data_IF_714441121311
#
_entry.id   IF_714441121311
#
_cell.length_a   1.000
_cell.length_b   1.000
_cell.length_c   1.000
_cell.angle_alpha   90.00
_cell.angle_beta   90.00
_cell.angle_gamma   90.00
#
_symmetry.space_group_name_H-M   'P 1'
#
loop_
_entity.id
_entity.type
_entity.pdbx_description
1 polymer ?
#
# COMPACT_ATOMS: atom_id res chain seq x y z
N UNK A 1 46.93 42.38 17.18
CA UNK A 1 45.93 43.26 16.12
C UNK A 1 44.50 42.27 16.67
N UNK A 2 43.64 43.28 16.72
CA UNK A 2 42.47 42.66 16.92
C UNK A 2 41.37 43.12 16.05
N UNK A 3 40.84 42.06 14.97
CA UNK A 3 40.04 42.66 14.12
C UNK A 3 38.52 42.20 14.41
N UNK A 4 38.04 43.72 14.71
CA UNK A 4 36.97 43.15 15.27
C UNK A 4 36.13 43.49 14.15
N UNK A 5 35.05 42.44 13.80
CA UNK A 5 34.32 42.13 12.45
C UNK A 5 32.68 43.08 13.39
N UNK A 6 32.70 43.86 12.44
CA UNK A 6 31.50 45.27 12.69
C UNK A 6 30.57 43.67 11.57
N UNK A 7 29.07 43.12 12.37
CA UNK A 7 28.14 42.38 12.15
C UNK A 7 27.20 43.18 12.47
N UNK A 8 26.71 43.53 10.98
CA UNK A 8 25.66 44.81 10.07
C UNK A 8 24.58 44.04 9.97
N UNK A 9 23.49 43.99 11.15
CA UNK A 9 22.34 43.40 11.65
C UNK A 9 21.60 44.34 10.13
N UNK A 10 21.03 43.82 9.61
CA UNK A 10 20.28 43.64 8.33
C UNK A 10 19.47 43.74 8.54
N UNK A 11 18.02 44.30 9.06
CA UNK A 11 16.30 43.93 9.29
C UNK A 11 15.81 44.03 8.56
N UNK A 12 15.47 43.05 7.83
CA UNK A 12 14.71 43.28 6.25
C UNK A 12 13.00 43.12 6.96
N UNK A 13 12.57 43.94 6.80
CA UNK A 13 11.51 44.25 7.06
C UNK A 13 10.62 43.53 6.13
N UNK A 14 9.82 42.69 6.26
CA UNK A 14 9.01 42.01 4.68
C UNK A 14 7.67 42.37 5.12
N UNK A 15 7.41 43.36 4.42
CA UNK A 15 5.69 43.61 4.53
C UNK A 15 4.43 42.89 3.75
N UNK A 16 3.88 41.84 4.59
CA UNK A 16 2.96 40.87 3.98
C UNK A 16 1.82 41.83 3.71
N UNK A 17 0.98 41.89 2.55
CA UNK A 17 0.22 42.46 1.59
C UNK A 17 -0.74 41.26 1.68
N UNK A 18 -1.85 41.49 2.50
CA UNK A 18 -2.95 40.41 2.55
C UNK A 18 -3.54 40.69 1.27
N UNK A 19 -4.20 40.31 0.11
CA UNK A 19 -4.52 40.40 -1.09
C UNK A 19 -6.21 39.96 -0.82
N UNK A 20 -6.88 40.27 -0.53
CA UNK A 20 -8.30 39.38 -0.53
C UNK A 20 -9.00 39.87 -1.89
N UNK A 21 -9.32 38.36 -2.67
CA UNK A 21 -9.68 38.50 -4.44
C UNK A 21 -10.73 37.88 -4.08
N UNK A 22 -12.18 38.56 -3.99
CA UNK A 22 -13.32 37.91 -4.41
C UNK A 22 -13.32 38.48 -5.92
N UNK A 23 -13.75 37.77 -6.59
CA UNK A 23 -14.47 37.57 -8.15
C UNK A 23 -15.43 36.71 -8.11
N UNK A 24 -16.91 37.23 -7.94
CA UNK A 24 -17.78 36.59 -8.59
C UNK A 24 -18.12 36.31 -9.43
N UNK A 25 -18.99 35.48 -9.93
CA UNK A 25 -19.91 35.44 -11.32
C UNK A 25 -20.11 34.84 -13.12
N UNK A 26 -21.49 34.38 -12.58
CA UNK A 26 -21.98 34.05 -13.53
C UNK A 26 -21.55 32.12 -13.84
N UNK A 27 -23.55 31.18 -13.55
CA UNK A 27 -24.25 31.43 -13.87
C UNK A 27 -24.48 30.40 -15.42
N UNK A 28 -25.34 29.47 -15.08
CA UNK A 28 -25.57 28.68 -16.41
C UNK A 28 -26.40 27.71 -15.73
N UNK A 29 -27.86 28.02 -15.89
CA UNK A 29 -29.14 27.29 -15.52
C UNK A 29 -29.17 26.12 -16.12
N UNK A 30 -29.20 24.99 -15.82
CA UNK A 30 -29.47 23.38 -16.90
C UNK A 30 -30.21 22.35 -15.70
N UNK A 31 -31.63 22.82 -15.50
CA UNK A 31 -32.85 21.59 -15.65
C UNK A 31 -32.76 20.39 -15.11
N UNK A 32 -33.46 20.17 -14.02
CA UNK A 32 -33.11 18.66 -12.95
C UNK A 32 -33.48 17.59 -13.89
N UNK A 33 -33.69 16.34 -13.47
CA UNK A 33 -34.35 15.22 -13.10
C UNK A 33 -34.92 14.64 -11.61
N UNK A 34 -36.06 15.02 -10.70
CA UNK A 34 -36.58 14.91 -9.77
C UNK A 34 -36.35 13.19 -9.03
N UNK A 35 -36.60 12.76 -8.00
CA UNK A 35 -36.96 11.68 -7.70
C UNK A 35 -36.00 10.79 -6.97
N UNK A 36 -35.93 10.03 -5.91
CA UNK A 36 -36.99 9.81 -5.09
C UNK A 36 -36.32 9.30 -3.43
N UNK A 37 -37.02 9.87 -2.38
CA UNK A 37 -36.69 9.59 -0.87
C UNK A 37 -37.13 8.32 -0.66
N UNK A 38 -36.53 7.63 0.17
CA UNK A 38 -37.35 6.44 0.97
C UNK A 38 -36.24 5.65 0.90
N UNK A 39 -36.35 4.58 2.23
CA UNK A 39 -36.57 5.05 3.28
C UNK A 39 -35.45 3.70 3.96
N UNK A 40 -36.05 3.73 5.30
CA UNK A 40 -35.16 2.86 5.95
C UNK A 40 -35.81 1.45 6.08
N UNK A 41 -34.84 0.59 6.19
CA UNK A 41 -34.74 -1.02 7.04
C UNK A 41 -33.71 -1.64 7.19
N UNK A 42 -33.62 -1.71 8.50
CA UNK A 42 -32.99 -3.13 9.28
C UNK A 42 -33.56 -4.37 8.65
N UNK A 43 -32.19 -5.18 8.10
CA UNK A 43 -33.26 -6.76 8.21
C UNK A 43 -31.92 -7.42 7.67
N UNK A 44 -31.11 -8.26 8.57
CA UNK A 44 -30.82 -9.63 8.74
C UNK A 44 -31.98 -10.48 7.26
N UNK A 45 -31.17 -10.72 6.54
CA UNK A 45 -31.25 -12.73 5.58
C UNK A 45 -30.59 -13.00 4.86
N UNK A 46 -29.85 -14.28 5.84
CA UNK A 46 -29.98 -15.44 5.70
C UNK A 46 -30.55 -15.79 3.91
N UNK A 47 -29.49 -15.45 2.98
CA UNK A 47 -30.10 -16.85 1.33
C UNK A 47 -29.54 -18.43 1.74
N UNK A 48 -30.54 -18.61 2.34
CA UNK A 48 -31.07 -20.29 1.77
C UNK A 48 -30.66 -20.35 0.59
N UNK A 49 -29.50 -20.83 -0.25
CA UNK A 49 -30.27 -21.53 -1.27
C UNK A 49 -30.81 -22.90 -1.49
N UNK A 50 -32.00 -22.52 -1.33
CA UNK A 50 -33.16 -23.93 -1.69
C UNK A 50 -32.51 -24.25 -3.13
N UNK A 51 -31.64 -25.09 -3.46
CA UNK A 51 -32.31 -25.57 -4.74
C UNK A 51 -33.01 -27.18 -5.08
N UNK A 52 -34.04 -26.56 -5.40
CA UNK A 52 -35.61 -27.19 -5.87
C UNK A 52 -35.05 -28.56 -6.76
N UNK A 53 -33.98 -29.94 -6.98
CA UNK A 53 -33.65 -30.11 -8.42
C UNK A 53 -35.14 -31.41 -8.24
N UNK A 54 -36.10 -31.07 -8.49
CA UNK A 54 -36.76 -31.79 -9.27
C UNK A 54 -37.11 -32.65 -10.07
N UNK A 55 -36.98 -34.73 -9.47
CA UNK A 55 -36.80 -35.06 -10.67
C UNK A 55 -37.84 -35.55 -11.92
N UNK A 56 -36.75 -35.54 -12.80
CA UNK A 56 -38.01 -36.01 -13.64
C UNK A 56 -38.39 -37.70 -14.00
N UNK A 57 -39.13 -37.86 -14.11
CA UNK A 57 -40.10 -39.41 -13.36
C UNK A 57 -40.36 -40.29 -14.54
N UNK A 58 -39.48 -40.19 -15.82
CA UNK A 58 -39.76 -41.16 -16.70
C UNK A 58 -38.90 -41.36 -17.48
N UNK A 59 -37.41 -42.14 -17.60
CA UNK A 59 -36.64 -43.00 -17.81
C UNK A 59 -36.08 -43.88 -16.17
N UNK A 60 -36.39 -45.48 -16.20
CA UNK A 60 -35.45 -46.05 -15.93
C UNK A 60 -34.07 -45.86 -16.28
N UNK A 61 -32.82 -46.35 -16.02
CA UNK A 61 -32.45 -47.42 -14.90
C UNK A 61 -31.97 -46.85 -13.85
N UNK A 62 -32.32 -47.85 -13.02
CA UNK A 62 -31.28 -48.13 -11.49
C UNK A 62 -30.44 -48.97 -11.53
N UNK A 63 -29.25 -48.24 -11.30
CA UNK A 63 -27.84 -48.54 -11.13
C UNK A 63 -27.39 -48.33 -9.78
N UNK A 64 -28.01 -48.69 -8.96
CA UNK A 64 -28.32 -49.13 -7.47
C UNK A 64 -26.44 -49.04 -7.05
N UNK A 65 -25.85 -47.84 -6.64
CA UNK A 65 -24.45 -47.84 -6.00
C UNK A 65 -24.85 -47.83 -4.64
N UNK A 66 -24.57 -48.81 -3.71
CA UNK A 66 -24.63 -48.45 -2.40
C UNK A 66 -23.80 -48.37 -1.40
N UNK A 67 -24.04 -46.88 -1.07
CA UNK A 67 -23.27 -46.86 0.06
C UNK A 67 -22.84 -45.11 -1.00
N UNK A 68 -23.01 -44.49 -1.80
CA UNK A 68 -23.06 -42.80 -1.82
C UNK A 68 -23.61 -42.56 -0.86
N UNK A 69 -23.20 -41.93 0.29
CA UNK A 69 -23.99 -40.76 1.39
C UNK A 69 -23.93 -39.36 0.36
N UNK A 70 -25.57 -39.33 0.90
CA UNK A 70 -25.57 -37.93 -0.05
C UNK A 70 -25.19 -36.87 0.53
N UNK A 71 -24.18 -36.68 0.97
CA UNK A 71 -23.34 -35.78 1.45
C UNK A 71 -23.13 -35.13 0.34
N UNK A 72 -23.84 -34.09 -0.52
CA UNK A 72 -22.77 -32.88 -1.23
C UNK A 72 -22.25 -32.18 -0.35
N UNK A 73 -21.07 -32.88 -0.32
CA UNK A 73 -19.76 -32.17 0.05
C UNK A 73 -19.72 -31.24 -0.78
N UNK A 74 -20.44 -29.61 0.02
CA UNK A 74 -20.23 -28.80 -0.94
C UNK A 74 -18.89 -28.70 -1.37
N UNK A 75 -18.54 -28.45 -2.58
CA UNK A 75 -17.59 -28.70 -3.32
C UNK A 75 -16.64 -27.66 -2.93
N UNK A 76 -15.75 -28.14 -2.45
CA UNK A 76 -14.59 -27.26 -1.80
C UNK A 76 -14.54 -25.47 -2.35
N UNK A 77 -14.82 -24.79 -1.81
CA UNK A 77 -14.55 -23.31 -2.36
C UNK A 77 -13.46 -22.99 -3.25
N UNK A 78 -13.07 -22.94 -4.38
CA UNK A 78 -11.83 -22.95 -4.90
C UNK A 78 -11.03 -21.34 -4.49
N UNK A 79 -9.51 -22.07 -4.01
CA UNK A 79 -9.04 -21.10 -3.24
C UNK A 79 -8.63 -21.48 -1.80
N UNK A 80 -9.78 -22.52 -1.02
CA UNK A 80 -9.74 -22.17 0.13
C UNK A 80 -8.82 -23.88 0.81
N UNK A 81 -8.31 -23.77 2.14
CA UNK A 81 -7.50 -24.82 2.48
C UNK A 81 -8.01 -25.91 2.02
N UNK A 82 -7.11 -26.82 1.65
CA UNK A 82 -7.73 -28.60 1.01
C UNK A 82 -8.41 -28.28 -0.47
N UNK A 83 -8.16 -26.89 -1.16
CA UNK A 83 -8.93 -26.86 -2.38
C UNK A 83 -8.09 -26.50 -3.82
N UNK A 84 -8.62 -26.78 -4.78
CA UNK A 84 -8.27 -26.58 -5.94
C UNK A 84 -7.90 -25.18 -5.90
N UNK A 85 -6.34 -24.31 -6.36
CA UNK A 85 -6.19 -22.90 -6.81
C UNK A 85 -7.01 -22.74 -8.04
N UNK A 86 -7.10 -21.13 -7.94
CA UNK A 86 -7.73 -20.29 -9.11
C UNK A 86 -7.21 -20.55 -9.93
N UNK A 87 -7.88 -20.27 -11.02
CA UNK A 87 -6.79 -20.18 -12.60
C UNK A 87 -6.36 -19.49 -12.59
N UNK A 88 -5.48 -18.32 -11.29
CA UNK A 88 -4.63 -17.54 -11.59
C UNK A 88 -3.34 -17.84 -10.95
N UNK A 89 -3.61 -19.23 -10.24
CA UNK A 89 -2.35 -19.24 -8.99
C UNK A 89 -3.02 -19.17 -7.77
N UNK A 90 -4.14 -18.27 -7.21
CA UNK A 90 -3.90 -17.51 -5.98
C UNK A 90 -4.88 -18.33 -5.44
N UNK A 91 -5.20 -18.23 -3.79
CA UNK A 91 -5.46 -18.78 -2.56
C UNK A 91 -6.34 -17.63 -1.74
N UNK A 92 -7.11 -18.12 -0.76
CA UNK A 92 -7.45 -17.24 0.19
C UNK A 92 -6.19 -16.39 1.46
N UNK A 93 -6.31 -15.08 1.29
CA UNK A 93 -4.95 -14.70 2.61
C UNK A 93 -4.19 -16.31 3.54
N UNK A 94 -3.88 -15.84 3.35
CA UNK A 94 -3.00 -16.71 4.31
C UNK A 94 -2.49 -17.83 4.00
N UNK A 95 -2.53 -18.88 2.62
CA UNK A 95 -2.74 -19.71 1.63
C UNK A 95 -2.06 -19.21 0.85
N UNK A 96 -1.05 -20.90 0.03
CA UNK A 96 -0.72 -20.75 -1.08
C UNK A 96 -0.83 -22.07 -1.67
N UNK A 97 -0.82 -21.42 -3.06
CA UNK A 97 -0.75 -22.39 -4.31
C UNK A 97 0.18 -23.74 -4.27
N UNK A 98 0.42 -24.61 -3.55
CA UNK A 98 1.41 -25.70 -3.65
C UNK A 98 0.89 -27.07 -4.44
N UNK A 99 1.08 -27.47 -5.86
CA UNK A 99 0.88 -28.45 -6.42
C UNK A 99 -0.27 -28.63 -7.18
N UNK A 100 -1.02 -27.19 -7.29
CA UNK A 100 -2.68 -27.16 -7.75
C UNK A 100 -3.59 -27.06 -6.64
N UNK A 101 -2.95 -27.14 -5.30
CA UNK A 101 -4.23 -27.34 -3.85
C UNK A 101 -3.48 -26.24 -2.85
N UNK A 102 -4.64 -25.12 -2.55
CA UNK A 102 -4.09 -24.60 -1.85
C UNK A 102 -4.23 -25.19 -0.28
N UNK A 103 -2.65 -24.35 0.46
CA UNK A 103 -2.04 -25.00 1.94
C UNK A 103 -2.07 -23.84 2.53
N UNK A 104 -1.86 -23.71 3.60
CA UNK A 104 -0.77 -23.13 4.82
C UNK A 104 0.27 -22.57 3.71
N UNK A 105 0.71 -21.27 3.82
CA UNK A 105 1.83 -21.13 3.55
C UNK A 105 2.98 -21.93 4.27
N UNK A 106 3.25 -23.56 4.17
CA UNK A 106 4.39 -23.93 4.71
C UNK A 106 5.79 -23.42 4.11
N UNK A 107 5.98 -21.89 5.00
CA UNK A 107 6.97 -21.42 4.97
C UNK A 107 8.27 -22.44 5.84
N UNK A 108 8.69 -23.57 4.35
CA UNK A 108 10.12 -23.84 5.12
C UNK A 108 11.24 -23.54 4.64
N UNK A 109 10.73 -21.71 4.48
CA UNK A 109 11.94 -20.76 4.49
C UNK A 109 13.08 -20.71 5.05
N UNK A 110 13.47 -21.71 5.55
CA UNK A 110 14.54 -21.99 6.41
C UNK A 110 15.54 -22.84 5.50
N UNK A 111 15.26 -23.15 3.99
CA UNK A 111 16.17 -23.42 3.20
C UNK A 111 17.17 -22.32 2.76
N UNK A 112 18.21 -22.26 3.09
CA UNK A 112 19.56 -21.38 3.37
C UNK A 112 20.18 -22.62 2.30
N UNK A 113 20.56 -21.70 1.10
CA UNK A 113 21.11 -22.59 -0.08
C UNK A 113 22.74 -22.82 0.48
N UNK A 114 23.19 -21.97 1.38
CA UNK A 114 24.56 -22.58 1.76
C UNK A 114 24.45 -23.97 2.40
N UNK A 115 24.29 -24.87 1.39
CA UNK A 115 25.26 -26.20 1.65
C UNK A 115 26.65 -25.66 2.42
N UNK A 116 26.83 -26.24 3.54
CA UNK A 116 28.44 -27.38 4.00
C UNK A 116 29.60 -26.08 3.90
N UNK A 117 29.41 -25.50 5.16
CA UNK A 117 30.67 -24.28 5.48
C UNK A 117 30.96 -25.04 6.87
N UNK A 118 31.53 -26.28 7.39
CA UNK A 118 32.20 -26.22 8.81
C UNK A 118 33.44 -25.10 8.75
N UNK A 119 33.13 -23.39 8.70
CA UNK A 119 34.03 -22.81 9.13
C UNK A 119 34.46 -22.27 10.61
N UNK A 120 35.19 -22.87 11.16
CA UNK A 120 35.98 -22.02 12.50
C UNK A 120 36.52 -20.76 12.28
N UNK A 121 35.85 -19.51 11.29
CA UNK A 121 36.22 -18.04 11.37
C UNK A 121 36.39 -17.41 11.98
N UNK A 122 36.93 -17.13 12.57
CA UNK A 122 36.64 -15.46 13.38
C UNK A 122 36.69 -14.19 12.53
N UNK A 123 36.02 -14.42 11.71
CA UNK A 123 35.66 -13.10 11.19
C UNK A 123 34.58 -12.30 11.33
N UNK A 124 35.69 -11.04 11.57
CA UNK A 124 35.22 -9.47 12.22
C UNK A 124 34.46 -9.20 11.35
N UNK A 125 33.41 -9.60 10.43
CA UNK A 125 32.81 -8.90 9.61
C UNK A 125 31.85 -7.74 10.35
N UNK A 126 32.86 -6.73 9.84
CA UNK A 126 33.13 -5.19 9.70
C UNK A 126 31.31 -4.88 8.81
N UNK A 127 29.58 -5.43 9.28
CA UNK A 127 28.72 -5.42 8.35
C UNK A 127 28.50 -3.78 8.36
N UNK A 128 28.73 -4.11 6.53
CA UNK A 128 28.64 -2.94 5.97
C UNK A 128 26.95 -2.13 6.66
N UNK A 129 26.29 -1.27 6.37
CA UNK A 129 24.82 -1.15 6.84
C UNK A 129 23.83 -1.00 6.19
N UNK A 130 24.93 -1.02 4.56
CA UNK A 130 24.21 -1.23 3.07
C UNK A 130 23.50 -3.12 3.02
N UNK A 131 22.23 -3.44 3.71
CA UNK A 131 21.95 -4.58 3.78
C UNK A 131 21.21 -4.42 2.10
N UNK A 132 21.73 -5.36 1.40
CA UNK A 132 21.03 -5.17 -0.37
C UNK A 132 19.85 -5.92 -0.22
N UNK A 133 19.11 -5.66 0.61
CA UNK A 133 17.59 -5.60 0.56
C UNK A 133 17.20 -7.10 -0.21
N UNK A 134 17.60 -8.29 0.05
CA UNK A 134 16.79 -9.86 -0.79
C UNK A 134 15.15 -9.61 -0.63
N UNK A 135 14.54 -9.11 -0.95
CA UNK A 135 13.20 -9.34 -1.46
C UNK A 135 11.87 -10.50 -0.76
N UNK A 136 12.10 -10.47 0.22
CA UNK A 136 11.00 -11.07 1.27
C UNK A 136 9.62 -9.70 1.76
N UNK A 137 9.00 -9.59 -0.02
CA UNK A 137 8.11 -8.78 0.92
C UNK A 137 8.45 -7.94 1.16
N UNK A 138 9.29 -7.08 1.35
CA UNK A 138 10.08 -5.53 1.67
C UNK A 138 9.00 -4.54 1.64
N UNK A 139 9.16 -3.76 3.07
CA UNK A 139 7.93 -2.68 3.19
C UNK A 139 8.52 -1.69 2.03
N UNK A 140 7.14 -1.15 0.77
CA UNK A 140 6.78 -0.63 0.04
C UNK A 140 7.49 0.95 -0.20
N UNK A 141 7.78 1.23 1.40
CA UNK A 141 8.33 2.33 1.74
C UNK A 141 9.60 2.85 2.28
N UNK A 142 10.53 2.40 1.50
CA UNK A 142 11.90 2.07 2.15
C UNK A 142 12.60 3.97 2.19
N UNK A 143 13.76 4.30 2.85
CA UNK A 143 14.50 5.11 3.34
C UNK A 143 15.86 4.78 1.68
N UNK A 144 15.92 6.24 1.28
CA UNK A 144 17.25 5.98 0.15
C UNK A 144 18.34 7.06 0.12
N UNK A 145 19.09 6.55 1.34
CA UNK A 145 19.71 7.83 2.01
C UNK A 145 20.59 8.39 1.22
N UNK A 146 21.28 7.57 -0.13
CA UNK A 146 22.24 8.14 -1.24
C UNK A 146 21.65 9.04 -2.18
N UNK A 147 19.99 9.18 -2.18
CA UNK A 147 19.32 9.95 -3.08
C UNK A 147 19.18 9.13 -4.51
N UNK A 148 19.50 8.00 -4.18
CA UNK A 148 20.08 7.08 -5.50
C UNK A 148 18.92 6.04 -5.89
N UNK A 149 18.62 5.49 -6.74
CA UNK A 149 17.12 4.96 -7.27
C UNK A 149 18.12 3.81 -6.86
N UNK A 150 18.86 3.27 -6.77
CA UNK A 150 20.00 2.35 -6.72
C UNK A 150 19.97 1.28 -5.23
N UNK A 151 19.36 2.46 -4.24
CA UNK A 151 18.62 2.48 -2.89
C UNK A 151 17.39 1.60 -2.71
N UNK A 152 16.53 1.62 -3.88
CA UNK A 152 15.16 1.40 -3.78
C UNK A 152 15.11 -0.18 -4.71
N UNK A 153 13.78 -0.74 -4.04
CA UNK A 153 13.64 -2.19 -4.35
C UNK A 153 13.54 -1.55 -5.97
N UNK A 154 13.48 -3.49 -7.26
CA UNK A 154 13.59 -2.54 -8.50
C UNK A 154 12.03 -2.61 -8.92
N UNK A 155 11.65 -1.35 -9.36
CA UNK A 155 10.64 -0.68 -9.85
C UNK A 155 10.11 0.50 -9.69
N UNK A 156 10.98 0.84 -8.22
CA UNK A 156 10.88 1.89 -7.75
C UNK A 156 12.08 3.15 -7.79
N UNK A 157 11.52 4.20 -7.74
CA UNK A 157 12.72 5.28 -7.76
C UNK A 157 12.42 6.46 -6.64
N UNK A 158 14.04 6.90 -6.46
CA UNK A 158 13.90 7.37 -4.92
C UNK A 158 13.32 9.05 -5.28
N UNK A 159 12.54 9.12 -4.70
CA UNK A 159 11.51 11.07 -4.51
C UNK A 159 12.89 11.17 -3.21
N UNK A 160 13.44 12.47 -3.67
CA UNK A 160 13.83 13.37 -2.88
C UNK A 160 13.24 14.75 -2.91
N UNK A 161 13.73 15.44 -1.71
CA UNK A 161 12.67 16.67 -1.17
C UNK A 161 13.20 17.73 -0.57
N UNK A 162 12.87 18.91 -0.23
CA UNK A 162 12.85 19.84 1.14
C UNK A 162 11.50 20.07 1.05
N UNK A 163 11.32 20.24 2.76
CA UNK A 163 9.82 20.24 2.95
C UNK A 163 10.34 21.35 4.54
N UNK A 164 10.30 22.52 4.62
CA UNK A 164 10.61 23.66 5.26
C UNK A 164 12.14 23.82 5.88
N UNK A 165 13.12 23.06 4.83
CA UNK A 165 14.00 23.47 5.43
C UNK A 165 14.67 22.25 5.72
N UNK A 166 13.85 21.10 6.10
CA UNK A 166 14.49 19.31 6.49
C UNK A 166 14.38 19.16 4.77
N UNK A 167 15.62 18.16 4.80
CA UNK A 167 15.21 17.16 3.48
C UNK A 167 14.86 16.35 3.89
N UNK A 168 14.64 15.27 2.84
CA UNK A 168 14.02 14.17 3.20
C UNK A 168 13.71 13.09 1.65
N UNK A 169 13.91 11.47 1.91
CA UNK A 169 13.45 10.51 0.57
C UNK A 169 12.81 9.58 0.90
N UNK A 170 12.14 9.33 0.01
CA UNK A 170 11.61 8.16 0.15
C UNK A 170 11.30 7.15 -1.24
N UNK A 171 11.73 6.04 -1.06
CA UNK A 171 11.90 5.18 -2.27
C UNK A 171 9.92 5.05 -2.60
N UNK A 172 9.11 4.96 -3.82
CA UNK A 172 8.07 5.03 -4.13
C UNK A 172 8.07 4.67 -5.60
N UNK A 173 6.66 4.58 -6.26
CA UNK A 173 6.44 4.78 -7.52
C UNK A 173 5.67 5.77 -8.38
N UNK A 174 6.08 6.25 -9.61
CA UNK A 174 5.53 7.46 -9.79
C UNK A 174 3.97 7.04 -10.12
N UNK A 175 3.22 7.49 -9.91
CA UNK A 175 1.43 7.41 -10.25
C UNK A 175 0.83 8.83 -11.03
N UNK A 176 0.22 9.04 -11.91
CA UNK A 176 -0.37 9.08 -12.66
C UNK A 176 -1.79 9.82 -12.38
N UNK A 177 -2.60 8.97 -10.93
CA UNK A 177 -3.84 8.90 -10.36
C UNK A 177 -3.96 8.02 -8.86
N UNK A 178 -4.42 8.52 -8.30
CA UNK A 178 -5.21 7.86 -7.09
C UNK A 178 -5.03 6.77 -7.18
N UNK A 179 -5.67 5.84 -8.11
CA UNK A 179 -5.54 4.37 -8.12
C UNK A 179 -4.24 3.83 -8.42
N UNK A 180 -3.58 4.80 -9.13
CA UNK A 180 -2.38 3.56 -9.16
C UNK A 180 -1.22 2.77 -8.23
N UNK A 181 -1.73 3.14 -6.79
CA UNK A 181 -0.80 2.85 -6.08
C UNK A 181 -1.31 1.54 -5.75
N UNK A 182 -1.07 0.36 -6.23
CA UNK A 182 -1.35 -0.68 -5.87
C UNK A 182 -0.85 -1.63 -4.58
N UNK A 183 0.02 -1.25 -3.96
CA UNK A 183 0.59 -1.25 -3.05
C UNK A 183 -0.14 -1.87 -1.55
N UNK A 184 -1.39 -0.99 -1.36
CA UNK A 184 -2.56 -1.34 -0.66
C UNK A 184 -3.65 -0.26 -0.67
N UNK A 185 -4.75 -0.47 0.26
CA UNK A 185 -5.59 0.33 -0.30
C UNK A 185 -6.23 1.73 -0.02
N UNK A 186 -5.19 1.99 0.93
CA UNK A 186 -4.83 3.19 1.86
C UNK A 186 -3.68 4.18 1.23
N UNK A 187 -3.02 3.62 0.23
CA UNK A 187 -2.13 4.67 -0.41
C UNK A 187 -2.91 5.08 -1.59
N UNK A 188 -2.00 6.46 -1.72
CA UNK A 188 -2.70 7.45 -2.71
C UNK A 188 -1.42 8.22 -3.09
N UNK A 189 -2.07 8.75 -4.36
CA UNK A 189 -0.84 9.30 -5.16
C UNK A 189 -1.14 10.98 -5.06
N UNK A 190 0.16 11.35 -4.31
CA UNK A 190 0.73 12.81 -3.49
C UNK A 190 1.54 13.14 -3.99
N UNK A 191 1.40 14.54 -4.46
CA UNK A 191 2.26 15.59 -4.79
C UNK A 191 3.22 15.68 -3.65
N UNK A 192 4.44 15.28 -3.43
CA UNK A 192 5.66 15.27 -2.53
C UNK A 192 5.94 16.26 -2.22
N UNK A 193 6.12 17.23 -1.21
CA UNK A 193 6.19 18.60 -0.64
C UNK A 193 7.52 18.93 -0.46
N UNK A 194 8.09 20.00 -2.23
CA UNK A 194 9.29 20.51 -2.28
C UNK A 194 10.37 19.41 -3.27
N UNK A 195 9.81 18.37 -3.72
CA UNK A 195 10.49 18.23 -4.75
C UNK A 195 10.74 18.91 -6.28
N UNK A 196 10.00 19.89 -6.13
CA UNK A 196 9.50 20.79 -7.20
C UNK A 196 9.36 19.87 -8.42
N UNK A 197 8.65 18.73 -8.21
CA UNK A 197 7.76 18.27 -10.05
C UNK A 197 6.02 18.43 -9.41
N UNK A 198 6.04 17.92 -10.53
CA UNK A 198 4.16 18.16 -10.60
C UNK A 198 3.17 16.67 -10.77
N UNK A 199 4.77 15.38 -10.33
CA UNK A 199 4.20 14.43 -10.70
C UNK A 199 4.13 13.42 -9.20
N UNK A 200 3.21 12.79 -9.19
CA UNK A 200 2.39 12.06 -8.14
C UNK A 200 3.16 11.22 -8.00
N UNK A 201 3.67 10.54 -6.49
CA UNK A 201 4.37 9.61 -5.99
C UNK A 201 3.52 8.92 -4.95
N UNK A 202 3.13 7.18 -5.15
CA UNK A 202 2.85 6.70 -4.02
C UNK A 202 2.77 6.19 -3.02
N UNK A 203 2.38 7.94 -1.75
CA UNK A 203 2.67 7.64 -0.43
C UNK A 203 1.65 6.83 0.57
N UNK A 204 2.12 6.39 1.43
CA UNK A 204 1.15 6.05 2.76
C UNK A 204 0.30 6.78 3.15
N UNK A 205 -0.83 6.81 2.94
CA UNK A 205 -1.57 8.13 3.31
C UNK A 205 -2.23 8.10 4.54
N UNK A 206 -1.10 7.65 5.48
CA UNK A 206 -1.02 7.53 7.01
C UNK A 206 -1.13 9.44 7.52
N UNK A 207 -2.16 9.80 7.94
CA UNK A 207 -2.96 11.11 8.17
C UNK A 207 -1.77 11.03 9.36
N UNK A 208 -0.53 11.26 9.98
CA UNK A 208 0.22 11.88 10.82
C UNK A 208 -0.57 13.18 11.27
N UNK A 209 -0.69 13.21 12.32
CA UNK A 209 -1.42 14.09 13.16
C UNK A 209 -0.95 14.22 14.37
N UNK A 210 -1.51 14.80 15.59
CA UNK A 210 -1.58 15.27 16.78
C UNK A 210 -2.06 13.60 17.13
N UNK A 211 -2.08 12.91 17.44
CA UNK A 211 -2.54 11.05 17.71
C UNK A 211 -1.97 10.27 17.01
N UNK A 212 -1.30 10.17 15.66
CA UNK A 212 -0.88 9.45 15.28
C UNK A 212 0.43 9.58 14.34
N UNK A 213 1.52 8.99 15.26
CA UNK A 213 2.57 8.95 14.75
C UNK A 213 2.91 8.07 13.36
N UNK A 214 3.85 8.65 12.95
CA UNK A 214 4.34 7.82 11.56
C UNK A 214 4.97 6.82 12.40
N UNK A 215 5.13 5.49 11.42
CA UNK A 215 5.82 4.48 11.74
C UNK A 215 7.09 4.01 11.52
N UNK A 216 8.08 3.24 12.08
CA UNK A 216 9.56 3.22 11.57
C UNK A 216 10.50 4.20 11.21
N UNK A 217 10.62 5.26 12.48
CA UNK A 217 11.55 6.83 12.29
C UNK A 217 11.10 7.33 11.44
N UNK A 218 10.09 7.47 10.58
CA UNK A 218 9.50 8.40 9.60
C UNK A 218 9.12 9.30 10.53
N UNK A 219 9.62 11.17 9.76
CA UNK A 219 8.99 11.94 10.51
C UNK A 219 7.62 12.70 9.92
N UNK A 220 6.85 13.18 10.03
CA UNK A 220 5.36 13.65 10.19
C UNK A 220 5.64 14.93 9.28
N UNK A 221 5.47 15.20 8.02
CA UNK A 221 6.06 16.62 7.81
C UNK A 221 4.28 17.35 6.88
N UNK A 222 4.24 18.20 7.05
CA UNK A 222 2.70 18.92 6.59
C UNK A 222 2.56 18.71 5.25
N UNK A 223 1.53 18.38 4.26
CA UNK A 223 1.84 18.54 3.17
C UNK A 223 1.76 20.05 2.64
N UNK A 224 2.24 19.97 1.04
CA UNK A 224 1.98 21.44 1.31
C UNK A 224 0.70 21.73 0.34
N UNK A 225 0.11 23.09 0.13
CA UNK A 225 -0.95 23.90 -0.38
C UNK A 225 -2.45 23.26 0.57
N UNK A 226 -2.49 22.27 1.34
CA UNK A 226 -3.27 22.12 2.41
C UNK A 226 -3.63 20.95 2.00
N UNK A 227 -2.84 20.02 1.19
CA UNK A 227 -2.65 17.99 1.69
C UNK A 227 -2.45 17.87 2.74
N UNK A 228 -2.84 16.42 2.93
CA UNK A 228 -2.71 15.96 4.12
C UNK A 228 -1.84 16.08 4.35
N UNK A 229 -0.58 15.55 6.09
CA UNK A 229 0.36 15.41 6.29
C UNK A 229 0.98 13.80 6.00
N UNK A 230 2.51 13.80 5.23
CA UNK A 230 2.63 12.94 5.34
C UNK A 230 3.53 12.09 5.92
N UNK A 231 4.38 11.14 5.57
CA UNK A 231 5.52 10.46 6.69
C UNK A 231 6.15 9.80 5.97
N UNK A 232 7.64 10.65 5.78
CA UNK A 232 8.75 10.52 5.23
C UNK A 232 9.84 10.15 5.82
N UNK A 233 10.81 9.36 5.26
CA UNK A 233 11.77 9.63 5.67
C UNK A 233 12.90 11.04 6.01
N UNK A 234 13.43 11.57 7.09
CA UNK A 234 14.64 12.82 7.35
C UNK A 234 15.75 12.13 6.87
N UNK A 235 16.12 13.04 5.59
CA UNK A 235 17.64 12.48 5.16
C UNK A 235 18.61 12.93 6.31
N UNK A 236 19.66 11.95 6.63
CA UNK A 236 20.76 12.41 7.80
C UNK A 236 21.57 13.17 7.33
#
# INVERSE_FOLDING_TARGET
>A
MRISWLVSTTTILLALSVGCGDSGGTGSDGTGTDGTAGTADTGESSASNSGDGDGDPSTGDGDGDPAGDGDGDPGCVVGSDGCPCTPGGGCDPGLMCDGGVCGPATGDGDGDPTGDGDGDGDGDGDGDPTGDGDGDGGEPYGPCPSGDDADCAPGEVCATGSSQGQPWSLCSTPCQGQMQCDVNNQDGCADLPGDGQNSGWCSPVINCSFGNPCPMDMECFPGFQGNTPVCMWPDP
#
